data_IF_474527351660
#
_entry.id   IF_474527351660
#
_cell.length_a   1.000
_cell.length_b   1.000
_cell.length_c   1.000
_cell.angle_alpha   90.00
_cell.angle_beta   90.00
_cell.angle_gamma   90.00
#
_symmetry.space_group_name_H-M   'P 1'
#
loop_
_entity.id
_entity.type
_entity.pdbx_description
1 polymer ?
#
# COMPACT_ATOMS: atom_id res chain seq x y z
N UNK A 1 -9.97 -19.43 44.06
CA UNK A 1 -8.69 -19.27 43.67
C UNK A 1 -8.73 -20.13 42.25
N UNK A 2 -8.08 -19.40 40.98
CA UNK A 2 -8.03 -19.46 40.16
C UNK A 2 -7.76 -19.10 38.90
N UNK A 3 -7.31 -17.14 39.08
CA UNK A 3 -6.90 -16.27 38.44
C UNK A 3 -6.39 -17.35 37.00
N UNK A 4 -7.09 -17.14 35.58
CA UNK A 4 -6.79 -17.75 34.39
C UNK A 4 -5.30 -16.37 34.11
N UNK A 5 -4.38 -17.32 34.23
CA UNK A 5 -2.63 -16.82 33.42
C UNK A 5 -3.07 -15.80 32.24
N UNK A 6 -2.59 -14.84 31.87
CA UNK A 6 -2.67 -14.20 30.93
C UNK A 6 -2.41 -14.69 29.29
N UNK A 7 -3.63 -16.12 29.25
CA UNK A 7 -2.90 -16.10 27.64
C UNK A 7 -3.31 -14.85 27.14
N UNK A 8 -2.29 -14.25 26.40
CA UNK A 8 -2.58 -12.86 25.19
C UNK A 8 -1.24 -12.57 24.90
N UNK A 9 -0.15 -12.03 25.27
CA UNK A 9 0.85 -11.47 25.05
C UNK A 9 1.61 -11.62 23.99
N UNK A 10 2.21 -12.84 23.99
CA UNK A 10 2.91 -13.75 22.70
C UNK A 10 1.89 -14.17 21.93
N UNK A 11 0.71 -14.86 21.78
CA UNK A 11 0.12 -14.77 20.55
C UNK A 11 -0.06 -13.82 19.90
N UNK A 12 -0.56 -12.38 20.46
CA UNK A 12 -0.50 -11.18 19.89
C UNK A 12 0.50 -10.95 19.10
N UNK A 13 1.46 -10.67 19.67
CA UNK A 13 3.03 -10.48 18.82
C UNK A 13 2.99 -10.95 17.76
N UNK A 14 2.68 -12.19 18.19
CA UNK A 14 3.35 -13.30 16.85
C UNK A 14 1.99 -13.07 15.71
N UNK A 15 1.19 -12.60 15.67
CA UNK A 15 0.45 -12.14 14.76
C UNK A 15 0.38 -10.74 14.05
N UNK A 16 1.25 -9.77 14.88
CA UNK A 16 2.23 -8.20 14.19
C UNK A 16 3.28 -8.80 13.67
N UNK A 17 3.77 -10.31 13.01
CA UNK A 17 4.68 -10.38 12.36
C UNK A 17 3.93 -10.44 10.58
N UNK A 18 2.53 -10.79 10.72
CA UNK A 18 2.29 -10.80 9.35
C UNK A 18 1.88 -9.66 9.04
N UNK A 19 2.62 -9.36 7.73
CA UNK A 19 2.56 -8.04 6.97
C UNK A 19 0.96 -7.82 7.10
N UNK A 20 0.14 -8.48 6.59
CA UNK A 20 -1.15 -8.17 6.11
C UNK A 20 -1.82 -7.52 7.41
N UNK A 21 -1.43 -8.46 8.74
CA UNK A 21 -2.11 -7.97 9.82
C UNK A 21 -1.51 -6.45 10.30
N UNK A 22 -0.59 -6.49 10.35
CA UNK A 22 0.21 -4.39 10.14
C UNK A 22 -0.78 -3.60 9.25
N UNK A 23 -0.58 -3.90 7.64
CA UNK A 23 -1.85 -3.21 6.87
C UNK A 23 -3.32 -2.78 7.39
N UNK A 24 -3.80 -3.86 7.59
CA UNK A 24 -4.98 -3.47 8.68
C UNK A 24 -5.02 -3.24 9.61
N UNK A 25 -4.15 -3.41 10.58
CA UNK A 25 -4.39 -2.39 11.59
C UNK A 25 -3.76 -1.20 11.40
N UNK A 26 -3.08 -0.32 10.61
CA UNK A 26 -2.45 0.41 10.39
C UNK A 26 -3.92 1.29 9.18
N UNK A 27 -4.58 0.62 8.73
CA UNK A 27 -5.90 1.22 8.15
C UNK A 27 -6.84 1.27 9.07
N UNK A 28 -6.96 0.72 9.55
CA UNK A 28 -8.08 0.37 11.12
C UNK A 28 -7.58 1.94 12.22
N UNK A 29 -6.49 1.86 12.77
CA UNK A 29 -6.12 2.90 13.29
C UNK A 29 -6.36 4.22 12.85
N UNK A 30 -5.69 4.46 11.24
CA UNK A 30 -6.03 5.64 10.88
C UNK A 30 -7.18 6.28 9.91
N UNK A 31 -8.35 4.89 9.76
CA UNK A 31 -9.56 5.61 9.63
C UNK A 31 -10.81 5.90 10.74
N UNK A 32 -11.51 6.59 9.97
CA UNK A 32 -12.52 7.61 11.31
C UNK A 32 -13.33 6.89 12.17
N UNK A 33 -13.85 5.41 11.41
CA UNK A 33 -14.97 4.49 12.05
C UNK A 33 -13.96 3.57 13.25
N UNK A 34 -12.91 3.03 12.49
CA UNK A 34 -12.51 1.87 13.64
C UNK A 34 -13.15 0.71 13.45
N UNK A 35 -13.87 0.59 12.44
CA UNK A 35 -14.93 -0.29 12.12
C UNK A 35 -14.93 -0.93 11.32
N UNK A 36 -14.84 -2.27 10.85
CA UNK A 36 -14.71 -2.79 9.44
C UNK A 36 -16.26 -3.06 9.51
N UNK A 37 -17.17 -2.54 8.85
CA UNK A 37 -18.25 -2.64 8.42
C UNK A 37 -18.61 -3.67 7.20
N UNK A 38 -19.47 -4.63 7.32
CA UNK A 38 -19.76 -5.55 6.14
C UNK A 38 -20.74 -5.02 4.50
N UNK A 39 -20.33 -5.45 3.43
CA UNK A 39 -21.30 -4.18 2.62
C UNK A 39 -21.63 -6.09 1.87
N UNK A 40 -23.18 -5.56 1.28
CA UNK A 40 -24.00 -7.04 0.72
C UNK A 40 -23.53 -6.73 -0.75
N UNK A 41 -23.32 -7.83 -1.31
CA UNK A 41 -22.68 -7.41 -2.90
C UNK A 41 -23.69 -8.73 -3.41
N UNK A 42 -25.21 -8.67 -4.52
CA UNK A 42 -25.87 -9.56 -4.90
C UNK A 42 -25.52 -10.85 -5.06
N UNK A 43 -24.15 -10.94 -5.69
CA UNK A 43 -23.98 -12.02 -6.17
C UNK A 43 -22.65 -12.58 -5.31
N UNK A 44 -21.78 -11.63 -4.91
CA UNK A 44 -20.67 -12.74 -3.70
C UNK A 44 -21.21 -12.86 -2.31
N UNK A 45 -22.17 -12.47 -2.02
CA UNK A 45 -22.70 -12.30 -0.35
C UNK A 45 -22.02 -10.73 0.24
N UNK A 46 -22.03 -11.15 1.31
CA UNK A 46 -21.52 -9.76 2.27
C UNK A 46 -19.75 -10.46 2.13
N UNK A 47 -19.19 -8.94 2.41
CA UNK A 47 -17.99 -8.66 1.69
C UNK A 47 -17.02 -7.32 2.35
N UNK A 48 -15.89 -7.26 2.67
CA UNK A 48 -15.12 -6.28 2.84
C UNK A 48 -14.02 -5.86 2.46
N UNK A 49 -14.46 -5.27 1.52
CA UNK A 49 -13.89 -4.41 0.74
C UNK A 49 -12.33 -3.99 1.56
N UNK A 50 -12.31 -3.09 2.67
CA UNK A 50 -11.34 -2.68 2.85
C UNK A 50 -10.60 -3.80 3.66
N UNK A 51 -10.64 -4.77 3.57
CA UNK A 51 -9.88 -6.62 3.90
C UNK A 51 -9.25 -6.54 2.92
N UNK A 52 -9.95 -6.96 1.51
CA UNK A 52 -10.08 -7.65 0.34
C UNK A 52 -8.62 -7.12 -0.05
N UNK A 53 -8.41 -5.47 0.09
CA UNK A 53 -7.89 -4.86 -0.66
C UNK A 53 -6.18 -5.24 -0.54
N UNK A 54 -6.09 -5.64 0.72
CA UNK A 54 -5.09 -5.79 1.87
C UNK A 54 -4.34 -7.49 1.42
N UNK A 55 -5.70 -8.09 1.49
CA UNK A 55 -4.87 -9.56 1.01
C UNK A 55 -4.97 -10.37 -0.25
N UNK A 56 -3.95 -11.05 -0.94
CA UNK A 56 -3.74 -11.73 -1.54
C UNK A 56 -5.07 -12.75 -2.34
N UNK A 57 -5.70 -13.13 -1.83
CA UNK A 57 -6.83 -13.80 -1.57
C UNK A 57 -8.34 -13.52 -1.13
N UNK A 58 -9.18 -13.14 -1.60
CA UNK A 58 -10.49 -12.04 -1.16
C UNK A 58 -11.08 -13.74 -0.50
N UNK A 59 -10.76 -14.49 -0.87
CA UNK A 59 -11.95 -15.63 -0.26
C UNK A 59 -11.66 -15.82 1.34
N UNK A 60 -10.40 -15.62 1.64
CA UNK A 60 -9.56 -16.15 3.02
C UNK A 60 -9.59 -14.78 3.85
N UNK A 61 -10.37 -13.56 3.58
CA UNK A 61 -10.95 -12.13 4.19
C UNK A 61 -11.93 -13.03 5.29
N UNK A 62 -13.06 -13.34 5.19
CA UNK A 62 -13.41 -14.10 6.90
C UNK A 62 -12.71 -14.91 7.64
N UNK A 63 -11.74 -15.71 7.19
CA UNK A 63 -10.45 -16.84 7.74
C UNK A 63 -9.70 -16.06 8.60
N UNK A 64 -9.32 -14.93 8.09
CA UNK A 64 -8.32 -13.70 8.62
C UNK A 64 -9.08 -13.25 9.92
N UNK A 65 -10.12 -12.32 9.70
CA UNK A 65 -10.91 -12.06 10.67
C UNK A 65 -10.94 -12.73 11.92
N UNK A 66 -11.42 -14.00 11.66
CA UNK A 66 -12.04 -15.08 12.62
C UNK A 66 -10.37 -15.42 13.53
N UNK A 67 -9.56 -15.30 12.63
CA UNK A 67 -8.28 -15.65 13.20
C UNK A 67 -7.81 -14.55 14.53
N UNK A 68 -7.86 -13.14 13.72
CA UNK A 68 -7.95 -12.16 14.77
C UNK A 68 -8.69 -11.75 15.83
N UNK A 69 -9.95 -12.35 15.86
CA UNK A 69 -10.91 -12.44 16.56
C UNK A 69 -10.44 -13.56 18.08
N UNK A 70 -9.84 -14.68 17.72
CA UNK A 70 -9.51 -16.05 17.88
C UNK A 70 -8.04 -15.19 18.58
N UNK A 71 -7.32 -14.91 18.77
CA UNK A 71 -6.26 -14.06 19.05
C UNK A 71 -6.61 -12.76 19.70
N UNK A 72 -7.73 -12.20 19.74
CA UNK A 72 -8.12 -10.82 20.88
C UNK A 72 -7.90 -9.82 20.48
N UNK A 73 -7.36 -9.77 19.09
CA UNK A 73 -7.10 -8.64 18.92
C UNK A 73 -8.23 -7.79 18.45
N UNK A 74 -9.07 -8.47 17.53
CA UNK A 74 -10.99 -7.87 16.85
C UNK A 74 -11.75 -8.25 18.04
N UNK A 75 -12.62 -7.43 18.36
CA UNK A 75 -13.60 -7.69 18.69
C UNK A 75 -14.70 -7.52 17.47
N UNK A 76 -15.66 -8.85 17.62
CA UNK A 76 -16.72 -8.97 16.57
C UNK A 76 -18.30 -8.52 17.13
N UNK A 77 -19.13 -7.78 16.62
CA UNK A 77 -20.48 -7.92 16.42
C UNK A 77 -21.38 -7.99 15.79
N UNK A 78 -22.26 -8.95 16.48
CA UNK A 78 -23.65 -9.07 14.98
C UNK A 78 -24.26 -7.92 14.75
N UNK A 79 -24.23 -7.93 13.08
CA UNK A 79 -24.75 -6.70 12.49
C UNK A 79 -26.33 -7.38 11.21
N UNK A 80 -26.10 -8.31 11.48
CA UNK A 80 -27.17 -9.01 10.00
C UNK A 80 -27.19 -10.57 10.09
N UNK A 81 -28.18 -11.04 9.28
CA UNK A 81 -28.15 -12.63 8.88
C UNK A 81 -28.24 -12.45 6.91
N UNK A 82 -27.40 -13.44 6.86
CA UNK A 82 -27.42 -13.48 5.17
C UNK A 82 -28.08 -14.70 5.15
N UNK A 83 -29.12 -14.95 4.35
CA UNK A 83 -29.76 -15.67 3.96
C UNK A 83 -29.30 -16.60 2.80
N UNK A 84 -29.25 -17.59 2.89
CA UNK A 84 -28.88 -19.37 1.64
C UNK A 84 -29.02 -20.43 1.57
N UNK A 85 -29.23 -20.26 0.14
CA UNK A 85 -29.88 -21.84 0.11
C UNK A 85 -29.01 -22.88 0.28
N UNK A 86 -29.77 -23.32 1.23
CA UNK A 86 -29.18 -24.78 1.93
C UNK A 86 -28.67 -25.69 1.09
N UNK A 87 -29.06 -25.60 -0.68
CA UNK A 87 -28.71 -26.79 -1.48
C UNK A 87 -27.50 -26.14 -2.11
N UNK A 88 -27.15 -24.77 -2.52
CA UNK A 88 -26.14 -24.31 -3.64
C UNK A 88 -25.34 -23.55 -2.65
N UNK A 89 -25.60 -23.15 -1.00
CA UNK A 89 -24.86 -21.98 -0.66
C UNK A 89 -25.42 -20.52 -0.95
N UNK A 90 -25.86 -20.32 -2.37
CA UNK A 90 -25.76 -18.89 -2.66
C UNK A 90 -26.70 -17.66 -2.09
N UNK A 91 -27.01 -16.66 -1.80
CA UNK A 91 -27.15 -15.80 -1.04
C UNK A 91 -27.88 -15.30 -2.69
N UNK A 92 -28.32 -15.81 -3.49
CA UNK A 92 -29.56 -15.12 -4.21
C UNK A 92 -30.97 -15.55 -4.32
N UNK A 93 -31.50 -15.07 -3.43
CA UNK A 93 -32.67 -15.32 -2.80
C UNK A 93 -34.07 -14.57 -3.36
N UNK A 94 -35.07 -15.47 -3.92
CA UNK A 94 -36.24 -13.73 -3.89
C UNK A 94 -37.22 -14.49 -3.76
N UNK A 95 -38.35 -13.75 -2.89
CA UNK A 95 -39.43 -14.21 -2.54
C UNK A 95 -40.47 -15.12 -3.84
N UNK A 96 -40.71 -16.35 -3.72
CA UNK A 96 -41.67 -16.75 -4.62
C UNK A 96 -42.95 -16.40 -4.83
N UNK A 97 -43.72 -15.99 -6.01
CA UNK A 97 -44.69 -15.82 -6.53
C UNK A 97 -45.98 -16.41 -6.56
N UNK A 98 -46.79 -15.44 -6.70
CA UNK A 98 -48.34 -16.24 -6.31
C UNK A 98 -48.48 -16.70 -4.68
N UNK A 99 -47.68 -15.76 -3.78
CA UNK A 99 -48.59 -16.05 -2.43
C UNK A 99 -47.85 -17.41 -1.63
N UNK A 100 -47.22 -18.19 -2.30
CA UNK A 100 -46.26 -18.94 -1.62
C UNK A 100 -45.20 -18.29 -0.49
N UNK A 101 -45.19 -19.32 0.43
CA UNK A 101 -44.45 -18.72 1.85
C UNK A 101 -43.10 -19.60 1.07
N UNK A 102 -42.45 -19.30 0.40
CA UNK A 102 -41.06 -19.64 0.10
C UNK A 102 -40.15 -18.87 -0.90
N UNK A 103 -38.77 -19.21 -0.23
CA UNK A 103 -37.52 -17.99 -1.43
C UNK A 103 -37.40 -18.82 -2.79
N UNK A 104 -37.10 -18.54 -3.54
CA UNK A 104 -36.73 -18.95 -4.87
C UNK A 104 -35.16 -18.67 -5.17
N UNK A 105 -34.63 -19.46 -5.11
CA UNK A 105 -32.98 -19.71 -5.42
C UNK A 105 -32.62 -18.97 -7.25
N UNK A 106 -32.41 -17.93 -7.30
CA UNK A 106 -31.74 -17.32 -8.54
C UNK A 106 -30.78 -18.33 -9.35
N UNK A 107 -29.76 -18.56 -8.29
CA UNK A 107 -28.56 -19.80 -8.81
C UNK A 107 -29.08 -20.97 -9.22
N UNK A 108 -30.01 -21.87 -8.47
CA UNK A 108 -30.09 -23.00 -8.89
C UNK A 108 -31.32 -23.86 -9.26
N UNK A 109 -32.19 -22.56 -8.98
CA UNK A 109 -34.02 -22.64 -9.20
C UNK A 109 -34.63 -23.44 -8.09
N UNK A 110 -34.12 -23.70 -6.89
CA UNK A 110 -34.78 -24.42 -6.04
C UNK A 110 -35.32 -23.46 -5.10
N UNK A 111 -36.55 -24.38 -5.14
CA UNK A 111 -37.89 -23.36 -3.98
C UNK A 111 -37.59 -24.01 -2.55
N UNK A 112 -37.35 -23.29 -1.82
CA UNK A 112 -36.99 -23.53 -0.32
C UNK A 112 -38.32 -22.86 0.54
N UNK A 113 -39.26 -23.58 0.90
CA UNK A 113 -39.89 -23.27 2.00
C UNK A 113 -39.39 -22.35 3.14
N UNK A 114 -40.11 -21.21 3.99
CA UNK A 114 -39.51 -20.04 4.89
C UNK A 114 -38.74 -20.47 6.36
N UNK A 115 -38.95 -21.59 6.46
CA UNK A 115 -38.67 -22.32 7.84
C UNK A 115 -37.53 -23.76 7.31
N UNK A 116 -37.13 -23.53 6.83
CA UNK A 116 -35.77 -24.42 5.64
C UNK A 116 -34.75 -23.64 5.06
N UNK A 117 -34.39 -21.92 5.12
CA UNK A 117 -33.52 -21.55 4.72
C UNK A 117 -32.26 -21.08 5.37
N UNK A 118 -31.42 -21.50 5.02
CA UNK A 118 -30.13 -21.26 5.98
C UNK A 118 -30.11 -19.96 6.27
N UNK A 119 -29.29 -19.67 7.33
CA UNK A 119 -29.06 -18.81 7.54
C UNK A 119 -27.69 -18.38 7.87
N UNK A 120 -26.50 -17.41 7.55
CA UNK A 120 -25.24 -17.15 8.07
C UNK A 120 -25.09 -15.82 9.02
N UNK A 121 -24.98 -15.40 10.00
CA UNK A 121 -24.54 -14.54 10.85
C UNK A 121 -23.25 -13.80 10.18
N UNK A 122 -23.85 -12.69 10.49
CA UNK A 122 -22.79 -11.52 9.71
C UNK A 122 -22.17 -10.35 10.73
N UNK A 123 -21.03 -10.24 11.00
CA UNK A 123 -20.00 -9.65 11.96
C UNK A 123 -19.67 -7.80 11.52
N UNK A 124 -20.00 -6.66 12.26
CA UNK A 124 -18.53 -6.19 12.06
C UNK A 124 -17.65 -6.15 12.72
N UNK A 125 -16.37 -5.75 12.92
CA UNK A 125 -15.26 -5.72 13.23
C UNK A 125 -14.47 -4.61 13.68
N UNK A 126 -14.15 -4.49 15.17
CA UNK A 126 -13.23 -3.40 15.61
C UNK A 126 -12.10 -4.07 16.21
N UNK A 127 -11.10 -2.88 16.43
CA UNK A 127 -10.04 -2.95 16.98
C UNK A 127 -10.09 -3.51 18.70
N UNK A 128 -9.99 -4.59 19.04
CA UNK A 128 -10.15 -4.49 21.04
C UNK A 128 -9.19 -3.33 21.32
N UNK A 129 -9.89 -2.31 22.18
CA UNK A 129 -9.30 -1.69 23.17
C UNK A 129 -8.38 -1.97 24.29
N UNK A 130 -7.97 -3.19 24.60
CA UNK A 130 -7.50 -3.80 25.81
C UNK A 130 -6.22 -4.11 24.90
N UNK A 131 -6.47 -5.23 23.37
CA UNK A 131 -5.65 -4.97 22.54
C UNK A 131 -4.52 -4.27 22.30
N UNK A 132 -5.68 -3.40 21.96
CA UNK A 132 -4.10 -2.27 21.31
C UNK A 132 -3.51 -1.38 22.38
N UNK A 133 -4.11 -1.36 23.68
CA UNK A 133 -3.19 -0.85 24.53
C UNK A 133 -1.70 -1.69 24.58
N UNK A 134 -1.78 -2.66 24.65
CA UNK A 134 -0.69 -4.35 24.71
C UNK A 134 0.13 -3.72 23.61
N UNK A 135 -0.28 -4.29 22.46
CA UNK A 135 0.20 -3.71 21.28
C UNK A 135 0.85 -2.44 20.59
N UNK A 136 0.00 -1.79 20.80
CA UNK A 136 0.49 -0.34 20.38
C UNK A 136 1.81 0.53 20.34
N UNK A 137 2.88 -0.29 20.80
CA UNK A 137 4.31 0.14 20.70
C UNK A 137 5.22 -1.06 19.56
N UNK A 138 4.50 -1.66 19.61
CA UNK A 138 5.29 -2.93 18.65
C UNK A 138 4.41 -2.80 17.05
N UNK A 139 3.58 -2.10 16.92
CA UNK A 139 3.10 -1.82 15.47
C UNK A 139 4.23 -0.92 14.44
N UNK A 140 4.79 -1.40 13.30
CA UNK A 140 5.54 -0.80 12.95
C UNK A 140 5.21 -0.01 11.78
N UNK A 141 3.56 -0.48 10.90
CA UNK A 141 3.62 0.27 10.00
C UNK A 141 2.45 1.92 10.78
N UNK A 142 2.26 1.36 11.69
CA UNK A 142 1.06 2.64 12.82
C UNK A 142 1.92 4.01 12.77
N UNK A 143 3.32 3.06 12.92
CA UNK A 143 4.22 4.17 13.97
C UNK A 143 4.71 5.17 12.90
N UNK A 144 5.50 4.06 11.88
CA UNK A 144 5.75 4.98 10.32
C UNK A 144 4.93 6.07 9.83
N UNK A 145 3.39 5.77 9.69
CA UNK A 145 2.47 6.43 8.99
C UNK A 145 2.49 7.67 9.92
N UNK A 146 2.31 7.59 11.44
CA UNK A 146 2.47 8.91 12.43
C UNK A 146 3.35 9.63 12.17
N UNK A 147 4.43 9.19 11.76
CA UNK A 147 6.33 9.61 11.92
C UNK A 147 5.72 10.82 10.38
N UNK A 148 5.43 9.88 9.26
CA UNK A 148 5.78 10.66 8.00
C UNK A 148 4.61 11.92 8.50
N UNK A 149 3.32 11.61 8.85
CA UNK A 149 2.19 12.45 8.93
C UNK A 149 2.73 14.31 10.23
N UNK A 150 3.50 13.64 10.77
CA UNK A 150 4.28 14.65 11.83
C UNK A 150 5.45 15.52 10.87
N UNK A 151 5.84 14.73 9.86
CA UNK A 151 6.90 15.27 9.09
C UNK A 151 5.90 15.91 7.87
N UNK A 152 4.72 16.06 7.91
CA UNK A 152 3.99 17.01 6.86
C UNK A 152 3.49 16.45 5.82
N UNK A 153 3.34 14.97 5.71
CA UNK A 153 3.57 14.03 4.81
C UNK A 153 1.64 13.58 4.72
N UNK A 154 0.76 13.60 3.43
CA UNK A 154 0.22 13.17 3.20
C UNK A 154 0.57 11.48 2.86
N UNK A 155 -0.19 10.73 3.48
CA UNK A 155 -0.09 9.29 3.28
C UNK A 155 -1.13 8.64 2.96
N UNK A 156 -0.70 7.52 1.85
CA UNK A 156 -1.46 6.43 1.59
C UNK A 156 -1.11 5.23 1.86
N UNK A 157 -2.04 4.26 2.39
CA UNK A 157 -1.90 2.87 2.89
C UNK A 157 -2.66 1.73 2.64
N UNK A 158 -2.65 0.88 2.08
CA UNK A 158 -1.43 0.83 1.27
C UNK A 158 -1.58 1.94 0.05
N UNK A 159 -0.28 2.36 -0.56
CA UNK A 159 -0.26 2.95 -1.84
C UNK A 159 0.06 2.83 -3.08
N UNK A 160 -0.87 3.21 -3.59
CA UNK A 160 -0.67 2.41 -5.36
C UNK A 160 0.21 3.48 -6.32
N UNK A 161 0.90 3.40 -7.08
CA UNK A 161 1.11 4.13 -8.33
C UNK A 161 1.63 3.03 -9.12
N UNK A 162 1.13 4.17 -10.37
CA UNK A 162 1.22 3.51 -11.50
C UNK A 162 2.54 3.50 -12.50
N UNK A 163 2.65 2.60 -13.24
CA UNK A 163 4.57 2.75 -13.92
C UNK A 163 4.20 3.60 -14.90
N UNK A 164 5.52 3.14 -15.70
CA UNK A 164 5.39 3.49 -17.16
C UNK A 164 5.12 2.76 -18.39
N UNK A 165 5.32 1.09 -17.15
CA UNK A 165 4.68 0.08 -18.35
C UNK A 165 3.17 0.19 -18.46
N UNK A 166 2.43 1.33 -17.38
CA UNK A 166 1.12 1.09 -17.37
C UNK A 166 0.74 0.09 -16.13
N UNK A 167 1.43 -1.12 -15.61
CA UNK A 167 1.34 -1.57 -14.24
C UNK A 167 1.37 -0.77 -13.38
N UNK A 168 0.16 -0.98 -12.55
CA UNK A 168 -0.45 -0.58 -11.18
C UNK A 168 0.44 -1.12 -10.04
N UNK A 169 1.47 -0.77 -9.57
CA UNK A 169 2.33 -1.17 -8.67
C UNK A 169 1.95 -1.05 -6.65
N UNK A 170 1.82 -1.35 -6.14
CA UNK A 170 1.57 -1.80 -4.78
C UNK A 170 2.68 -1.24 -3.59
N UNK A 171 2.29 -0.13 -2.89
CA UNK A 171 3.60 -0.46 -1.91
C UNK A 171 2.68 -0.30 -0.66
N UNK A 172 3.50 -0.39 0.22
CA UNK A 172 2.66 -0.48 1.47
C UNK A 172 2.48 1.12 2.02
N UNK A 173 3.25 1.65 1.83
CA UNK A 173 3.17 3.60 1.87
C UNK A 173 3.34 4.38 0.55
N UNK A 174 2.97 5.22 0.19
CA UNK A 174 2.69 6.23 -0.61
C UNK A 174 2.87 7.74 0.33
N UNK A 175 3.64 8.32 0.53
CA UNK A 175 4.06 9.23 1.38
C UNK A 175 4.12 11.19 -0.50
N UNK A 176 3.19 11.94 -0.20
CA UNK A 176 3.81 12.91 -0.62
C UNK A 176 3.21 14.02 0.36
N UNK A 177 3.47 15.41 -0.31
CA UNK A 177 2.94 16.74 0.42
C UNK A 177 1.59 17.23 0.02
N UNK A 178 1.67 17.40 -0.71
CA UNK A 178 0.20 17.77 -1.17
C UNK A 178 -0.65 17.05 -2.31
N UNK A 179 0.07 16.21 -3.58
CA UNK A 179 -0.59 15.72 -4.16
C UNK A 179 0.75 14.81 -4.73
N UNK A 180 0.48 13.62 -5.66
CA UNK A 180 1.29 12.56 -6.02
C UNK A 180 1.82 13.69 -7.00
N UNK A 181 1.62 14.46 -7.62
CA UNK A 181 2.75 15.66 -8.56
C UNK A 181 3.90 16.34 -8.22
N UNK A 182 3.60 16.91 -6.56
CA UNK A 182 4.68 17.07 -6.26
C UNK A 182 6.06 15.99 -6.06
N UNK A 183 5.38 15.05 -6.18
CA UNK A 183 6.67 13.56 -5.80
C UNK A 183 5.93 12.92 -4.28
N UNK A 184 6.36 11.65 -4.91
CA UNK A 184 6.24 10.72 -4.02
C UNK A 184 7.30 9.37 -3.45
N UNK A 185 7.41 9.61 -1.88
CA UNK A 185 8.38 9.01 -1.24
C UNK A 185 7.22 7.20 -1.03
N UNK A 186 8.16 6.34 -1.48
CA UNK A 186 7.11 5.01 -1.21
C UNK A 186 8.29 4.25 -0.49
N UNK A 187 7.53 4.05 0.48
CA UNK A 187 7.94 2.70 1.83
C UNK A 187 7.45 1.65 1.34
N UNK A 188 8.12 0.16 1.59
CA UNK A 188 8.23 -1.06 1.81
C UNK A 188 8.38 -1.61 3.56
N UNK A 189 7.91 -2.47 3.93
CA UNK A 189 8.01 -3.33 5.33
C UNK A 189 7.93 -4.16 5.09
N UNK A 190 9.26 -4.96 5.41
CA UNK A 190 9.40 -6.42 5.63
C UNK A 190 9.73 -6.68 7.17
N UNK A 191 8.95 -7.87 7.61
CA UNK A 191 9.08 -8.03 8.68
C UNK A 191 9.06 -9.63 8.74
N UNK A 192 10.21 -10.13 9.25
CA UNK A 192 10.43 -11.97 9.56
C UNK A 192 11.14 -11.78 10.61
N UNK A 193 11.22 -13.41 10.97
CA UNK A 193 11.89 -13.89 12.08
C UNK A 193 13.44 -13.96 12.55
N UNK A 194 13.91 -14.01 11.15
CA UNK A 194 15.46 -13.77 10.73
C UNK A 194 16.04 -12.64 9.75
N UNK A 195 16.80 -12.55 9.74
CA UNK A 195 17.34 -11.80 8.49
C UNK A 195 16.52 -11.16 6.88
N UNK A 196 16.35 -10.44 6.61
CA UNK A 196 15.55 -10.50 5.78
C UNK A 196 16.21 -10.53 4.13
N UNK A 197 15.95 -11.37 2.76
CA UNK A 197 16.55 -11.77 1.68
C UNK A 197 16.67 -10.39 0.87
N UNK A 198 18.02 -10.50 -0.18
CA UNK A 198 17.91 -10.11 -1.38
C UNK A 198 16.39 -9.64 -2.30
N UNK A 199 15.97 -10.66 -2.34
CA UNK A 199 14.91 -10.92 -2.89
C UNK A 199 13.87 -9.64 -2.72
N UNK A 200 13.92 -9.06 -1.97
CA UNK A 200 13.19 -7.81 -1.38
C UNK A 200 13.57 -6.88 -2.18
N UNK A 201 14.73 -6.98 -1.97
CA UNK A 201 15.41 -5.41 -2.66
C UNK A 201 15.08 -5.81 -4.22
N UNK A 202 15.28 -6.51 -4.74
CA UNK A 202 15.03 -6.47 -6.13
C UNK A 202 13.90 -6.41 -6.54
N UNK A 203 12.47 -7.29 -5.58
CA UNK A 203 11.12 -6.58 -6.23
C UNK A 203 10.94 -5.11 -5.95
N UNK A 204 11.46 -4.23 -4.79
CA UNK A 204 11.23 -2.99 -4.11
C UNK A 204 12.34 -1.95 -6.06
N UNK A 205 13.22 -2.76 -6.43
CA UNK A 205 13.99 -2.00 -7.38
C UNK A 205 12.67 -2.44 -8.51
N UNK A 206 12.00 -3.18 -9.20
CA UNK A 206 11.35 -3.18 -10.28
C UNK A 206 9.85 -2.36 -10.26
N UNK A 207 9.93 -2.17 -9.11
CA UNK A 207 8.80 -1.11 -8.70
C UNK A 207 9.33 0.23 -8.79
N UNK A 208 10.10 0.49 -8.04
CA UNK A 208 10.91 1.82 -7.94
C UNK A 208 11.51 2.29 -9.74
N UNK A 209 11.74 1.33 -10.60
CA UNK A 209 12.21 1.41 -11.79
C UNK A 209 11.43 1.82 -12.66
N UNK A 210 10.35 0.94 -12.59
CA UNK A 210 8.69 1.87 -13.28
C UNK A 210 8.17 2.96 -12.54
N UNK A 211 7.56 3.08 -11.15
CA UNK A 211 7.38 3.97 -10.77
C UNK A 211 7.95 5.70 -10.79
N UNK A 212 9.22 5.64 -10.64
CA UNK A 212 10.39 6.28 -10.56
C UNK A 212 9.84 7.47 -9.37
N UNK A 213 10.13 7.19 -7.82
CA UNK A 213 9.15 8.04 -7.07
C UNK A 213 10.72 9.04 -6.42
N UNK A 214 10.30 9.99 -5.80
CA UNK A 214 11.50 10.51 -5.39
C UNK A 214 12.52 9.97 -4.44
N UNK A 215 11.78 8.89 -3.47
CA UNK A 215 13.18 8.86 -2.60
C UNK A 215 11.85 7.38 -2.69
N UNK A 216 13.06 5.85 -2.37
CA UNK A 216 12.72 4.72 -1.65
C UNK A 216 13.25 4.29 -1.11
N UNK A 217 12.41 3.89 0.10
CA UNK A 217 12.84 3.10 1.70
C UNK A 217 12.30 1.69 1.45
N UNK A 218 13.14 0.86 1.65
CA UNK A 218 12.79 -0.66 2.59
C UNK A 218 13.00 -0.31 4.24
N UNK A 219 12.25 -0.99 4.86
CA UNK A 219 12.15 -0.62 6.45
C UNK A 219 12.06 -2.58 6.77
N UNK A 220 13.46 -3.11 6.92
CA UNK A 220 13.80 -4.45 7.16
C UNK A 220 13.88 -4.79 8.29
N UNK A 221 12.58 -5.57 9.12
CA UNK A 221 12.92 -6.00 10.24
C UNK A 221 13.24 -7.61 10.56
N UNK A 222 13.83 -7.71 10.89
CA UNK A 222 15.12 -7.05 12.04
C UNK A 222 16.31 -6.34 11.11
N UNK A 223 16.55 -6.85 10.43
CA UNK A 223 17.77 -6.48 9.69
C UNK A 223 17.79 -6.84 8.21
N UNK A 224 18.57 -6.59 6.75
CA UNK A 224 18.66 -7.48 5.78
C UNK A 224 19.85 -8.11 5.54
N UNK A 225 19.88 -9.00 4.53
CA UNK A 225 21.30 -9.35 4.78
C UNK A 225 22.77 -8.58 3.82
N UNK A 226 23.20 -9.23 3.91
CA UNK A 226 24.75 -8.43 3.97
C UNK A 226 24.57 -8.01 2.20
N UNK A 227 23.95 -9.19 1.39
CA UNK A 227 24.24 -8.34 -0.43
C UNK A 227 22.51 -8.00 -0.11
N UNK A 228 21.47 -8.64 0.01
CA UNK A 228 20.61 -7.13 0.45
C UNK A 228 21.09 -5.56 0.25
N UNK A 229 21.52 -5.47 1.39
CA UNK A 229 22.24 -4.16 1.75
C UNK A 229 23.44 -3.42 0.75
N UNK A 230 24.00 -4.23 -0.12
CA UNK A 230 25.06 -4.08 -1.18
C UNK A 230 24.19 -3.50 -2.46
N UNK A 231 23.20 -4.71 -2.94
CA UNK A 231 22.00 -4.04 -3.26
C UNK A 231 21.04 -2.96 -3.68
N UNK A 232 20.78 -2.67 -2.32
CA UNK A 232 20.41 -1.54 -1.89
C UNK A 232 20.82 -0.18 -2.29
N UNK A 233 22.46 -0.56 -1.90
CA UNK A 233 22.83 0.67 -2.08
C UNK A 233 23.28 0.96 -3.86
N UNK A 234 23.57 -0.35 -4.91
CA UNK A 234 23.68 0.31 -5.85
C UNK A 234 22.30 0.48 -6.26
N UNK A 235 21.53 -0.08 -6.12
CA UNK A 235 19.79 0.80 -6.84
C UNK A 235 19.03 1.92 -5.81
N UNK A 236 20.10 2.58 -5.55
CA UNK A 236 19.36 3.45 -4.44
C UNK A 236 18.50 3.71 -3.66
N UNK A 237 18.10 2.28 -3.27
CA UNK A 237 17.11 2.36 -1.88
C UNK A 237 17.73 2.34 -0.91
N UNK A 238 17.19 3.70 -0.21
CA UNK A 238 17.35 3.49 1.47
C UNK A 238 17.15 2.62 2.24
N UNK A 239 17.89 1.99 3.29
CA UNK A 239 17.85 0.33 3.86
C UNK A 239 17.46 1.57 5.43
N UNK A 240 16.69 0.64 6.18
CA UNK A 240 16.14 1.21 7.39
C UNK A 240 15.63 0.08 7.97
N UNK A 241 17.01 -0.87 8.82
CA UNK A 241 16.86 -1.93 9.82
C UNK A 241 16.65 -1.84 11.19
N UNK A 242 16.00 -2.45 11.87
CA UNK A 242 15.73 -2.68 13.65
C UNK A 242 14.55 -3.38 13.59
N UNK A 243 14.84 -3.41 14.83
CA UNK A 243 13.67 -4.70 15.77
C UNK A 243 12.30 -4.13 16.26
N UNK A 244 12.78 -2.60 16.40
CA UNK A 244 11.39 -2.24 17.50
C UNK A 244 11.02 -0.91 16.37
N UNK A 245 9.91 -0.70 16.80
CA UNK A 245 9.22 0.33 16.39
C UNK A 245 9.99 2.08 16.54
N UNK A 246 10.38 1.56 17.72
CA UNK A 246 11.04 3.16 18.05
C UNK A 246 12.68 3.62 17.77
N UNK A 247 12.99 2.13 17.25
CA UNK A 247 14.43 2.24 16.43
C UNK A 247 14.10 2.39 15.48
N UNK A 248 12.92 1.77 14.23
CA UNK A 248 12.51 2.25 13.03
C UNK A 248 12.47 3.82 12.85
N UNK A 249 11.62 4.50 13.42
CA UNK A 249 11.32 5.56 13.82
C UNK A 249 12.98 6.43 13.61
N UNK A 250 13.74 6.11 14.95
CA UNK A 250 14.89 6.88 14.82
C UNK A 250 15.28 7.37 14.04
N UNK A 251 15.59 5.76 13.09
CA UNK A 251 16.76 5.98 12.06
C UNK A 251 15.81 6.14 10.56
N UNK A 252 14.73 6.39 10.37
CA UNK A 252 13.98 6.84 9.48
C UNK A 252 14.00 8.47 9.40
N UNK A 253 14.36 8.75 10.98
CA UNK A 253 14.67 10.69 11.10
C UNK A 253 15.67 11.16 9.99
N UNK A 254 16.85 10.00 9.88
CA UNK A 254 18.00 10.65 9.06
C UNK A 254 17.83 9.99 7.55
N UNK A 255 16.91 9.36 7.31
CA UNK A 255 16.98 9.26 5.90
C UNK A 255 15.43 9.91 5.18
N UNK A 256 14.20 10.04 5.80
CA UNK A 256 13.38 10.74 5.23
C UNK A 256 13.24 12.02 5.67
N UNK A 257 13.24 13.34 5.04
CA UNK A 257 13.32 14.74 5.66
C UNK A 257 12.36 15.72 5.79
N UNK A 258 11.88 16.33 6.31
CA UNK A 258 10.68 17.18 6.00
C UNK A 258 10.12 17.06 4.98
N UNK A 259 8.84 16.92 5.01
CA UNK A 259 7.96 17.23 3.62
C UNK A 259 7.53 18.82 2.82
N UNK A 260 8.21 19.74 3.81
CA UNK A 260 9.01 20.91 3.22
C UNK A 260 10.32 20.76 2.06
N UNK A 261 11.17 20.33 3.28
CA UNK A 261 12.63 19.88 2.43
C UNK A 261 12.93 18.37 1.22
N UNK A 262 11.66 18.37 1.01
CA UNK A 262 11.72 17.47 -0.28
C UNK A 262 11.53 17.77 -1.49
N UNK A 263 11.94 18.58 -1.94
CA UNK A 263 12.23 19.58 -3.12
C UNK A 263 12.27 18.70 -4.19
N UNK A 264 12.17 18.57 -5.17
CA UNK A 264 12.62 18.67 -7.03
C UNK A 264 13.09 20.14 -6.78
N UNK A 265 14.36 20.17 -7.63
CA UNK A 265 15.32 21.04 -7.39
C UNK A 265 14.90 21.93 -8.73
N UNK A 266 14.26 23.03 -9.16
CA UNK A 266 14.34 23.56 -10.47
C UNK A 266 15.53 23.57 -11.81
N UNK A 267 15.15 23.62 -12.80
CA UNK A 267 16.70 23.55 -13.36
C UNK A 267 17.51 25.09 -13.65
N UNK A 268 17.91 25.57 -12.58
CA UNK A 268 18.32 26.67 -12.67
C UNK A 268 19.72 26.91 -13.24
N UNK A 269 19.86 28.19 -13.82
CA UNK A 269 21.65 28.04 -14.45
C UNK A 269 22.52 27.58 -13.08
N UNK A 270 22.50 27.03 -11.62
CA UNK A 270 24.03 26.80 -11.32
C UNK A 270 23.51 24.92 -11.60
N UNK A 271 22.53 24.44 -10.76
CA UNK A 271 21.95 23.24 -11.37
C UNK A 271 22.38 22.69 -12.78
N UNK A 272 22.33 23.37 -13.98
CA UNK A 272 22.55 22.94 -15.07
C UNK A 272 23.90 22.29 -15.07
N UNK A 273 24.80 23.92 -14.67
CA UNK A 273 26.44 23.86 -14.82
C UNK A 273 26.59 22.23 -13.92
N UNK A 274 25.84 22.32 -12.94
CA UNK A 274 26.23 20.41 -11.96
C UNK A 274 26.17 19.27 -12.94
N UNK A 275 25.06 19.16 -13.77
CA UNK A 275 24.78 18.20 -14.45
C UNK A 275 25.73 17.91 -15.34
N UNK A 276 25.93 16.48 -15.31
CA UNK A 276 26.76 15.80 -16.99
C UNK A 276 26.69 16.45 -18.38
N UNK A 277 27.04 16.32 -18.82
CA UNK A 277 27.11 17.04 -20.93
C UNK A 277 25.53 16.89 -21.04
N UNK A 278 25.75 15.33 -21.00
CA UNK A 278 24.25 14.67 -22.03
C UNK A 278 23.34 14.76 -21.15
N UNK A 279 23.13 15.14 -19.86
CA UNK A 279 21.98 15.58 -19.25
C UNK A 279 21.62 16.89 -18.97
N UNK A 280 22.72 17.63 -19.25
CA UNK A 280 22.52 19.07 -19.16
C UNK A 280 22.14 19.58 -20.31
N UNK A 281 22.65 19.03 -21.51
CA UNK A 281 21.89 18.95 -23.20
C UNK A 281 20.21 18.65 -23.41
N UNK A 282 20.06 17.55 -22.24
CA UNK A 282 18.82 17.03 -22.42
C UNK A 282 17.97 17.95 -21.50
N UNK A 283 18.24 18.81 -20.33
CA UNK A 283 17.85 19.05 -19.61
C UNK A 283 17.63 21.06 -19.98
N UNK A 284 18.28 21.39 -20.94
CA UNK A 284 18.09 22.52 -21.68
C UNK A 284 17.38 22.49 -22.90
N UNK A 285 17.15 21.31 -23.73
CA UNK A 285 16.15 20.85 -24.83
C UNK A 285 15.12 21.15 -24.07
N UNK A 286 14.55 20.17 -23.28
CA UNK A 286 13.31 20.68 -22.13
C UNK A 286 12.99 21.59 -21.41
N UNK A 287 14.02 22.40 -21.23
CA UNK A 287 13.44 23.90 -20.84
C UNK A 287 13.22 24.59 -21.36
N UNK A 288 13.59 24.79 -22.97
CA UNK A 288 13.60 25.49 -23.95
C UNK A 288 11.53 25.00 -24.88
N UNK A 289 11.61 23.65 -24.42
CA UNK A 289 10.22 23.06 -25.17
C UNK A 289 8.97 23.32 -23.69
N UNK A 290 9.18 23.40 -23.06
CA UNK A 290 8.31 23.71 -21.48
C UNK A 290 7.96 22.52 -20.96
N UNK A 291 6.64 21.74 -22.27
CA UNK A 291 6.44 20.32 -21.58
C UNK A 291 6.63 20.09 -22.81
N UNK A 292 7.26 18.73 -23.00
CA UNK A 292 7.48 17.65 -24.13
C UNK A 292 7.63 16.27 -23.83
N UNK A 293 7.46 15.36 -25.00
CA UNK A 293 7.59 14.03 -24.97
C UNK A 293 9.10 13.60 -24.93
N UNK A 294 9.73 12.86 -24.69
CA UNK A 294 11.06 12.08 -25.21
C UNK A 294 11.20 12.01 -26.96
N UNK A 295 10.10 11.92 -27.56
CA UNK A 295 10.48 12.75 -29.22
C UNK A 295 10.77 13.44 -29.26
N UNK A 296 9.78 14.92 -28.91
CA UNK A 296 10.09 15.76 -29.26
C UNK A 296 11.57 16.61 -28.52
N UNK A 297 12.03 15.69 -27.93
CA UNK A 297 13.38 16.39 -26.79
C UNK A 297 14.51 15.60 -27.99
N UNK A 298 14.34 14.22 -28.49
CA UNK A 298 15.39 13.43 -29.33
C UNK A 298 15.68 14.59 -30.77
N UNK A 299 14.33 15.26 -31.14
CA UNK A 299 14.28 15.89 -31.99
C UNK A 299 14.85 17.40 -32.15
N UNK A 300 14.86 17.92 -30.97
CA UNK A 300 15.58 19.06 -30.09
C UNK A 300 17.29 18.70 -30.05
N UNK A 301 17.40 17.83 -29.39
CA UNK A 301 19.18 17.11 -29.36
C UNK A 301 19.75 16.92 -30.42
N UNK A 302 19.10 16.07 -31.31
CA UNK A 302 19.52 15.12 -32.17
C UNK A 302 19.82 13.48 -31.98
N UNK A 303 19.59 13.64 -30.77
CA UNK A 303 19.67 11.70 -30.53
C UNK A 303 18.77 11.22 -30.65
N UNK A 304 18.47 9.71 -30.67
CA UNK A 304 17.67 8.67 -30.49
C UNK A 304 17.17 8.85 -29.60
N UNK A 305 15.27 9.10 -29.43
CA UNK A 305 14.15 8.83 -28.93
C UNK A 305 14.63 7.94 -27.33
N UNK A 306 15.28 6.85 -27.71
CA UNK A 306 15.34 5.95 -26.64
C UNK A 306 16.15 6.38 -25.57
N UNK A 307 17.77 7.26 -25.80
CA UNK A 307 18.62 7.71 -25.43
C UNK A 307 17.73 8.87 -24.29
N UNK A 308 17.35 9.78 -25.50
CA UNK A 308 16.55 10.42 -24.48
C UNK A 308 15.30 10.67 -23.44
N UNK A 309 14.36 9.28 -23.74
CA UNK A 309 13.65 8.53 -22.40
C UNK A 309 14.72 8.23 -21.65
N UNK A 310 15.91 7.87 -21.26
CA UNK A 310 16.72 7.36 -20.65
C UNK A 310 17.14 8.39 -19.96
N UNK A 311 17.52 9.67 -20.37
CA UNK A 311 18.52 11.19 -20.05
C UNK A 311 16.90 11.62 -19.32
N UNK A 312 16.05 11.87 -19.59
CA UNK A 312 15.14 12.57 -19.04
C UNK A 312 14.45 11.85 -18.18
N UNK A 313 14.40 10.32 -17.92
CA UNK A 313 13.87 9.44 -16.57
C UNK A 313 14.81 9.47 -15.43
N UNK A 314 16.68 9.69 -16.22
CA UNK A 314 17.22 10.31 -14.76
C UNK A 314 17.38 11.44 -14.45
N UNK A 315 17.29 12.37 -15.26
CA UNK A 315 16.65 13.93 -14.27
C UNK A 315 15.55 13.81 -13.48
N UNK A 316 14.34 12.95 -14.03
CA UNK A 316 13.37 12.49 -12.89
C UNK A 316 13.84 11.72 -11.95
N UNK A 317 14.34 11.05 -11.67
CA UNK A 317 15.28 10.33 -10.93
C UNK A 317 16.08 11.39 -9.78
N UNK A 318 16.74 12.02 -10.88
CA UNK A 318 17.69 13.67 -9.95
C UNK A 318 16.69 14.40 -9.06
N UNK A 319 15.63 14.70 -9.29
CA UNK A 319 14.77 15.27 -9.19
C UNK A 319 14.65 16.99 -9.86
N UNK A 320 14.88 16.64 -11.03
CA UNK A 320 14.91 17.91 -11.65
C UNK A 320 13.71 18.39 -12.76
N UNK A 321 13.03 17.40 -13.35
CA UNK A 321 12.17 17.26 -14.28
C UNK A 321 10.46 16.09 -14.05
N UNK A 322 9.77 17.05 -13.88
CA UNK A 322 8.28 16.20 -14.21
C UNK A 322 8.18 15.47 -14.65
N UNK A 323 7.66 14.20 -14.49
CA UNK A 323 7.00 13.44 -15.75
C UNK A 323 5.31 13.30 -15.30
N UNK A 324 4.61 13.20 -16.39
CA UNK A 324 2.57 13.08 -16.17
C UNK A 324 2.58 12.27 -17.69
N UNK A 325 1.57 11.60 -17.25
CA UNK A 325 0.98 10.40 -18.65
C UNK A 325 -0.12 11.08 -18.98
N UNK A 326 -0.07 11.34 -20.04
CA UNK A 326 -1.92 11.80 -21.20
C UNK A 326 -2.14 11.35 -22.09
N UNK A 327 -3.26 10.23 -21.22
CA UNK A 327 -3.27 9.06 -22.05
C UNK A 327 -1.94 8.39 -22.64
N UNK A 328 -1.90 7.79 -23.90
CA UNK A 328 -0.40 7.04 -24.55
C UNK A 328 0.92 7.83 -24.33
N UNK A 329 0.81 9.11 -24.17
CA UNK A 329 1.99 10.04 -24.50
C UNK A 329 2.16 10.13 -23.05
N UNK A 330 3.98 10.20 -22.78
CA UNK A 330 4.30 10.36 -21.90
C UNK A 330 5.14 11.95 -22.11
N UNK A 331 4.98 12.86 -21.23
CA UNK A 331 4.99 14.18 -21.16
C UNK A 331 6.15 14.92 -19.94
N UNK A 332 7.23 15.36 -20.31
CA UNK A 332 8.16 15.55 -19.28
C UNK A 332 8.21 16.89 -19.28
N UNK A 333 8.43 17.79 -18.39
CA UNK A 333 8.23 18.98 -18.08
C UNK A 333 9.20 19.59 -16.75
N UNK A 334 10.08 20.75 -17.22
CA UNK A 334 11.18 21.28 -16.26
C UNK A 334 9.83 21.98 -14.88
N UNK A 335 10.80 21.50 -13.43
CA UNK A 335 10.13 22.21 -12.47
C UNK A 335 10.65 23.84 -13.02
N UNK A 336 9.64 24.63 -12.87
CA UNK A 336 9.42 25.94 -13.04
C UNK A 336 9.21 26.55 -11.46
#
# INVERSE_FOLDING_TARGET
MLMDEPRGRGELLSALRDHDVQLLLGRLLTSRSRVLHPIFDGERGYRYPEVEDLVNDPSDVEGLLQRLVEKGLLERRLCGSLLLCPRCGSSRLSRAEGGAEAWLCSNCGSTIPLDQVGYREVYSYALSPEALEEISSHLFLPSILDFLRKRGFKTESPGYLEGESGVVHRYDVTAFRSSVEEGVLVLDLEISEGVVGAERILSMFAKVYDTTPLKAVLVAVPALTEEGRRLAAQYRISVVEGGDPDVIVRKLLRVVPPADRVRYQALDAMTLLSLPDHLRSTAMALHRLGEATAEEVARATGRARAVESGYLNQLVRMGYVKKRRRGRRVLFSPMT
#
